data_IF_989090854279
#
_entry.id   IF_989090854279
#
_cell.length_a   1.000
_cell.length_b   1.000
_cell.length_c   1.000
_cell.angle_alpha   90.00
_cell.angle_beta   90.00
_cell.angle_gamma   90.00
#
_symmetry.space_group_name_H-M   'P 1'
#
loop_
_entity.id
_entity.type
_entity.pdbx_description
1 polymer ?
#
# COMPACT_ATOMS: atom_id res chain seq x y z
N UNK A 1 -2.37 21.40 2.20
CA UNK A 1 -3.38 21.56 3.44
C UNK A 1 -4.37 19.83 3.53
N UNK A 2 -4.70 19.66 2.26
CA UNK A 2 -5.33 18.28 2.83
C UNK A 2 -4.84 17.66 3.28
N UNK A 3 -3.77 16.79 2.82
CA UNK A 3 -3.01 15.68 3.83
C UNK A 3 -2.53 15.52 5.23
N UNK A 4 -2.34 16.54 5.01
CA UNK A 4 -1.66 17.16 6.51
C UNK A 4 -3.09 17.11 7.80
N UNK A 5 -4.19 17.57 7.25
CA UNK A 5 -5.64 17.53 7.53
C UNK A 5 -6.35 16.36 7.82
N UNK A 6 -5.77 15.24 6.95
CA UNK A 6 -6.59 13.73 6.93
C UNK A 6 -5.72 13.27 7.59
N UNK A 7 -4.17 13.28 8.16
CA UNK A 7 -3.76 12.91 9.32
C UNK A 7 -3.87 12.91 10.23
N UNK A 8 -3.82 14.19 10.46
CA UNK A 8 -3.78 14.86 12.07
C UNK A 8 -5.85 14.44 12.61
N UNK A 9 -6.73 14.40 11.55
CA UNK A 9 -8.23 14.29 11.70
C UNK A 9 -8.41 12.58 11.92
N UNK A 10 -7.35 11.90 12.08
CA UNK A 10 -7.60 10.58 12.44
C UNK A 10 -7.66 9.52 10.70
N UNK A 11 -8.14 10.16 9.44
CA UNK A 11 -8.72 9.80 8.13
C UNK A 11 -8.04 8.71 7.97
N UNK A 12 -6.46 8.15 8.58
CA UNK A 12 -6.36 5.96 7.97
C UNK A 12 -7.01 5.66 9.18
N UNK A 13 -7.33 6.10 10.21
CA UNK A 13 -8.33 4.83 10.84
C UNK A 13 -9.60 5.36 10.54
N UNK A 14 -10.10 6.25 10.19
CA UNK A 14 -11.41 6.30 9.37
C UNK A 14 -11.82 5.49 8.17
N UNK A 15 -10.84 5.37 7.79
CA UNK A 15 -11.07 4.70 6.01
C UNK A 15 -10.46 3.45 6.19
N UNK A 16 -9.93 2.80 7.02
CA UNK A 16 -9.48 1.58 7.23
C UNK A 16 -10.70 0.93 8.22
N UNK A 17 -11.23 1.56 8.93
CA UNK A 17 -12.85 0.89 9.42
C UNK A 17 -13.69 1.12 8.39
N UNK A 18 -13.80 1.56 7.37
CA UNK A 18 -14.84 1.35 6.58
C UNK A 18 -14.26 0.54 5.45
N UNK A 19 -13.08 0.56 4.95
CA UNK A 19 -12.67 -0.53 4.41
C UNK A 19 -12.51 -2.33 5.00
N UNK A 20 -12.64 -2.30 5.98
CA UNK A 20 -12.83 -3.51 6.76
C UNK A 20 -14.09 -3.56 7.18
N UNK A 21 -15.72 -2.54 6.92
CA UNK A 21 -16.33 -2.73 6.94
C UNK A 21 -17.33 -3.59 5.25
N UNK A 22 -16.84 -2.57 4.02
CA UNK A 22 -17.05 -2.94 2.64
C UNK A 22 -16.20 -4.37 2.18
N UNK A 23 -15.21 -4.63 2.84
CA UNK A 23 -14.29 -5.93 2.30
C UNK A 23 -14.76 -6.86 2.86
N UNK A 24 -16.15 -7.12 3.96
CA UNK A 24 -16.26 -8.18 4.94
C UNK A 24 -16.88 -9.16 4.42
N UNK A 25 -17.18 -8.98 2.73
CA UNK A 25 -17.80 -10.41 2.05
C UNK A 25 -17.26 -10.07 0.68
N UNK A 26 -17.34 -11.29 -0.31
CA UNK A 26 -17.06 -11.29 -1.48
C UNK A 26 -18.03 -10.46 -2.17
N UNK A 27 -19.27 -10.16 -1.94
CA UNK A 27 -20.63 -9.29 -2.65
C UNK A 27 -20.14 -8.12 -2.27
N UNK A 28 -19.68 -7.67 -0.98
CA UNK A 28 -19.75 -5.88 -0.47
C UNK A 28 -18.43 -5.64 -1.58
N UNK A 29 -17.18 -6.68 -2.23
CA UNK A 29 -16.13 -6.23 -2.69
C UNK A 29 -16.97 -6.16 -3.78
N UNK A 30 -17.69 -6.82 -4.82
CA UNK A 30 -18.15 -6.75 -5.98
C UNK A 30 -19.09 -5.51 -6.16
N UNK A 31 -19.93 -5.61 -5.17
CA UNK A 31 -20.69 -3.88 -5.04
C UNK A 31 -19.94 -2.83 -5.19
N UNK A 32 -18.76 -2.65 -4.17
CA UNK A 32 -18.14 -1.56 -3.87
C UNK A 32 -16.59 -1.25 -5.08
N UNK A 33 -16.55 -2.12 -5.79
CA UNK A 33 -15.25 -2.25 -6.60
C UNK A 33 -14.60 -0.94 -6.99
N UNK A 34 -15.88 -0.11 -7.23
CA UNK A 34 -15.37 1.45 -7.78
C UNK A 34 -14.59 2.28 -6.60
N UNK A 35 -15.01 2.00 -5.48
CA UNK A 35 -14.56 2.44 -4.03
C UNK A 35 -13.11 2.19 -3.86
N UNK A 36 -13.64 0.92 -3.77
CA UNK A 36 -11.88 -0.03 -3.56
C UNK A 36 -10.45 0.38 -4.41
N UNK A 37 -11.18 0.90 -5.86
CA UNK A 37 -10.14 1.09 -6.78
C UNK A 37 -9.61 2.93 -6.40
N UNK A 38 -10.41 3.07 -6.26
CA UNK A 38 -10.35 4.96 -5.51
C UNK A 38 -9.49 4.82 -4.08
N UNK A 39 -10.08 3.44 -3.27
CA UNK A 39 -9.16 3.90 -2.03
C UNK A 39 -7.95 2.99 -2.22
N UNK A 40 -7.87 2.31 -3.46
CA UNK A 40 -6.05 1.63 -3.36
C UNK A 40 -5.60 2.61 -4.30
N UNK A 41 -5.78 3.76 -5.16
CA UNK A 41 -5.07 4.53 -5.56
C UNK A 41 -4.45 5.71 -4.22
N UNK A 42 -5.55 5.99 -4.00
CA UNK A 42 -5.42 7.10 -2.67
C UNK A 42 -4.41 6.86 -1.64
N UNK A 43 -4.52 5.00 -1.34
CA UNK A 43 -3.51 4.55 -0.03
C UNK A 43 -2.16 4.68 -0.87
N UNK A 44 -1.97 4.30 -2.19
CA UNK A 44 -0.62 4.07 -3.06
C UNK A 44 0.13 5.71 -2.95
N UNK A 45 -0.68 6.51 -3.02
CA UNK A 45 -0.96 7.66 -3.06
C UNK A 45 0.37 8.57 -2.03
N UNK A 46 -0.37 7.68 -1.15
CA UNK A 46 -0.34 8.38 0.68
C UNK A 46 0.99 7.71 0.96
N UNK A 47 1.28 6.63 0.64
CA UNK A 47 2.46 5.94 0.93
C UNK A 47 3.55 6.61 -0.10
N UNK A 48 3.14 7.23 -0.91
CA UNK A 48 4.67 8.39 -1.76
C UNK A 48 5.06 9.60 -1.19
N UNK A 49 3.74 9.79 -0.52
CA UNK A 49 3.92 11.58 -0.11
C UNK A 49 3.64 11.56 1.35
N UNK A 50 3.76 10.70 2.34
CA UNK A 50 3.76 11.16 3.48
C UNK A 50 5.13 11.03 3.95
N UNK A 51 5.42 12.48 4.63
CA UNK A 51 6.39 12.91 5.60
C UNK A 51 7.11 12.11 7.12
N UNK A 52 7.81 12.06 7.04
CA UNK A 52 8.74 10.94 8.35
C UNK A 52 7.57 11.38 9.74
N UNK A 53 7.32 12.55 10.28
CA UNK A 53 6.71 13.16 10.97
C UNK A 53 5.07 12.67 10.96
N UNK A 54 4.68 12.75 9.44
CA UNK A 54 3.41 11.84 9.52
C UNK A 54 3.25 10.69 10.12
N UNK A 55 4.39 9.92 8.73
CA UNK A 55 4.77 8.41 9.47
C UNK A 55 4.47 8.11 10.83
N UNK A 56 5.65 9.12 11.67
CA UNK A 56 5.28 8.63 13.23
C UNK A 56 4.18 9.02 13.75
N UNK A 57 3.49 10.70 13.38
CA UNK A 57 2.33 10.36 13.65
C UNK A 57 0.89 9.21 13.57
N UNK A 58 1.25 8.34 12.59
CA UNK A 58 0.46 7.29 12.15
C UNK A 58 0.98 5.79 12.86
N UNK A 59 2.02 5.78 13.13
CA UNK A 59 2.58 4.55 13.51
C UNK A 59 2.16 3.63 13.86
N UNK A 60 0.19 3.79 15.11
CA UNK A 60 -0.33 2.73 15.78
C UNK A 60 -1.61 2.42 14.38
N UNK A 61 -1.11 3.23 13.41
CA UNK A 61 -2.39 2.81 12.32
C UNK A 61 -2.03 1.52 11.76
N UNK A 62 -0.27 0.64 12.08
CA UNK A 62 -0.02 -0.10 11.48
C UNK A 62 -0.40 -0.34 9.64
N UNK A 63 0.19 0.82 9.19
CA UNK A 63 -0.30 1.12 7.97
C UNK A 63 0.09 0.19 6.69
N UNK A 64 1.45 -0.31 7.12
CA UNK A 64 2.09 -1.63 5.99
C UNK A 64 1.19 -2.82 6.49
N UNK A 65 0.60 -3.18 7.79
CA UNK A 65 -0.33 -4.41 7.37
C UNK A 65 -1.31 -4.57 7.21
N UNK A 66 -2.14 -3.39 7.37
CA UNK A 66 -3.31 -2.80 6.52
C UNK A 66 -3.46 -2.75 5.19
N UNK A 67 -1.80 -2.08 4.55
CA UNK A 67 -2.37 -2.24 2.63
C UNK A 67 -1.98 -3.90 2.70
N UNK A 68 -1.26 -4.84 3.65
CA UNK A 68 -0.57 -6.27 3.08
C UNK A 68 -1.96 -6.87 3.37
N UNK A 69 -2.63 -6.77 4.25
CA UNK A 69 -4.28 -7.38 4.55
C UNK A 69 -5.25 -7.24 3.24
N UNK A 70 -5.50 -5.57 2.90
CA UNK A 70 -6.21 -5.05 1.88
C UNK A 70 -5.67 -6.04 0.39
N UNK A 71 -4.26 -5.79 0.01
CA UNK A 71 -3.72 -6.65 -1.09
C UNK A 71 -4.03 -7.98 -1.10
N UNK A 72 -3.95 -9.28 -0.09
CA UNK A 72 -3.99 -10.44 0.12
C UNK A 72 -5.75 -10.59 -0.45
N UNK A 73 -6.51 -9.76 0.35
CA UNK A 73 -8.07 -9.80 0.15
C UNK A 73 -8.18 -9.20 -1.51
N UNK A 74 -7.88 -8.38 -1.97
CA UNK A 74 -8.19 -8.41 -3.42
C UNK A 74 -7.45 -8.94 -4.56
N UNK A 75 -6.41 -9.68 -4.70
CA UNK A 75 -5.35 -11.01 -4.88
C UNK A 75 -6.52 -11.80 -6.20
N UNK A 76 -6.55 -12.16 -6.88
CA UNK A 76 -5.96 -11.80 -7.74
C UNK A 76 -6.36 -10.59 -8.67
N UNK A 77 -8.01 -9.97 -7.58
CA UNK A 77 -8.88 -9.08 -8.70
C UNK A 77 -9.75 -7.98 -7.63
N UNK A 78 -9.73 -7.27 -7.43
CA UNK A 78 -9.09 -6.25 -8.49
C UNK A 78 -7.60 -5.74 -8.32
N UNK A 79 -6.71 -5.68 -9.15
CA UNK A 79 -5.10 -6.13 -9.34
C UNK A 79 -4.31 -5.54 -8.24
N UNK A 80 -3.84 -6.09 -7.11
CA UNK A 80 -3.52 -5.53 -5.80
C UNK A 80 -2.23 -4.35 -6.48
N UNK A 81 -1.43 -4.34 -7.68
CA UNK A 81 -0.23 -3.35 -8.03
C UNK A 81 -0.22 -2.10 -7.20
N UNK A 82 -1.12 -1.31 -7.22
CA UNK A 82 -0.88 0.08 -6.43
C UNK A 82 -1.15 0.11 -5.13
N UNK A 83 -1.41 -1.07 -4.45
CA UNK A 83 -1.09 -1.27 -2.99
C UNK A 83 0.43 -2.11 -2.47
N UNK A 84 0.96 -2.98 -4.00
CA UNK A 84 2.16 -3.61 -3.41
C UNK A 84 2.93 -2.82 -3.99
N UNK A 85 2.47 -1.82 -4.56
CA UNK A 85 3.58 -0.65 -4.79
C UNK A 85 3.97 0.35 -3.36
N UNK A 86 2.56 0.78 -3.02
CA UNK A 86 2.87 1.28 -1.77
C UNK A 86 3.28 0.73 -0.78
N UNK A 87 3.07 -0.31 -0.87
CA UNK A 87 3.94 -1.36 0.57
C UNK A 87 5.64 -1.85 -0.05
N UNK A 88 6.12 -1.73 -1.14
CA UNK A 88 7.12 -1.77 -1.00
C UNK A 88 7.90 -0.53 -0.80
N UNK A 89 7.45 0.61 -0.91
CA UNK A 89 7.93 1.94 -0.49
C UNK A 89 8.14 2.39 0.71
N UNK A 90 6.89 1.37 1.61
CA UNK A 90 6.75 1.28 3.15
C UNK A 90 7.90 1.02 3.76
N UNK A 91 8.41 -0.42 3.10
CA UNK A 91 9.05 -1.48 3.65
C UNK A 91 10.41 -1.02 3.14
N UNK A 92 10.78 -0.76 2.56
CA UNK A 92 12.03 -0.26 1.57
C UNK A 92 12.67 1.10 2.37
N UNK A 93 11.59 2.10 2.92
CA UNK A 93 11.62 3.34 3.45
C UNK A 93 12.10 4.70 2.27
N UNK A 94 11.74 4.26 0.83
CA UNK A 94 11.39 5.02 0.05
C UNK A 94 10.82 5.41 -0.51
N UNK A 95 10.78 6.92 -0.90
CA UNK A 95 9.81 7.90 -1.38
C UNK A 95 10.09 7.96 -2.59
N UNK A 96 8.87 8.13 -3.43
CA UNK A 96 8.21 8.24 -4.92
C UNK A 96 9.39 9.55 -5.62
N UNK A 97 9.87 9.55 -6.45
CA UNK A 97 10.12 11.42 -7.02
C UNK A 97 9.45 11.71 -7.64
N UNK A 98 8.40 11.80 -8.03
CA UNK A 98 7.12 12.06 -8.54
C UNK A 98 6.83 13.82 -7.32
N UNK A 99 7.14 13.70 -6.64
CA UNK A 99 7.41 14.82 -5.82
C UNK A 99 8.19 16.11 -6.01
N UNK A 100 9.29 16.17 -6.48
CA UNK A 100 10.23 17.13 -7.61
C UNK A 100 10.96 17.21 -8.80
N UNK A 101 10.19 16.92 -9.89
CA UNK A 101 10.76 17.03 -11.47
C UNK A 101 12.08 18.12 -11.29
N UNK A 102 12.43 18.88 -10.42
CA UNK A 102 13.36 19.89 -10.71
C UNK A 102 14.07 19.82 -9.76
N UNK A 103 14.23 19.18 -8.76
CA UNK A 103 15.47 18.50 -8.04
C UNK A 103 15.71 17.33 -8.53
N UNK A 104 16.75 17.23 -9.22
CA UNK A 104 17.42 15.69 -9.20
C UNK A 104 18.34 15.70 -8.03
N UNK A 105 17.78 14.72 -7.28
CA UNK A 105 18.56 14.03 -6.15
C UNK A 105 18.23 14.92 -4.65
N UNK A 106 16.91 15.36 -4.26
CA UNK A 106 17.34 15.76 -2.83
C UNK A 106 17.62 14.56 -2.45
N UNK A 107 19.07 14.85 -1.57
CA UNK A 107 19.74 13.34 -0.95
C UNK A 107 18.54 13.46 0.53
N UNK A 108 17.32 12.73 0.48
CA UNK A 108 16.28 12.79 0.99
C UNK A 108 16.66 11.03 2.11
N UNK A 109 17.41 11.77 3.27
CA UNK A 109 17.36 10.72 4.21
C UNK A 109 16.04 9.39 3.89
N UNK A 110 16.46 8.13 4.10
CA UNK A 110 15.58 7.31 3.93
C UNK A 110 14.24 7.53 4.67
N UNK A 111 12.99 7.37 4.53
CA UNK A 111 11.88 7.37 5.27
C UNK A 111 12.04 5.88 6.19
N UNK A 112 11.90 6.82 7.63
CA UNK A 112 11.16 4.95 8.17
C UNK A 112 11.05 4.21 7.74
N UNK A 113 11.22 3.39 7.82
CA UNK A 113 10.61 1.70 7.15
C UNK A 113 10.03 1.09 8.09
N UNK A 114 8.61 0.48 7.57
CA UNK A 114 7.55 -0.15 8.54
C UNK A 114 8.01 -1.22 8.66
N UNK A 115 7.97 -2.24 9.74
CA UNK A 115 7.57 -3.51 9.92
C UNK A 115 6.44 -4.12 9.52
N UNK A 116 6.65 -5.08 8.91
CA UNK A 116 5.32 -5.97 8.58
C UNK A 116 5.42 -7.02 9.96
N UNK A 117 3.97 -7.67 10.59
CA UNK A 117 3.77 -8.98 10.89
C UNK A 117 4.37 -9.91 10.09
N UNK A 118 5.28 -11.09 11.04
CA UNK A 118 5.73 -12.52 10.45
C UNK A 118 4.20 -13.22 9.58
N UNK A 119 3.22 -13.53 9.80
CA UNK A 119 2.05 -13.90 9.44
C UNK A 119 2.12 -13.01 8.11
N UNK A 120 1.76 -11.97 8.54
CA UNK A 120 1.64 -11.37 7.07
C UNK A 120 2.48 -11.17 5.95
N UNK A 121 3.66 -11.49 6.32
CA UNK A 121 5.22 -11.33 5.68
C UNK A 121 4.93 -13.26 4.87
N UNK A 122 4.58 -14.18 5.58
CA UNK A 122 4.29 -15.22 5.00
C UNK A 122 3.37 -15.24 3.40
N UNK A 123 1.98 -14.50 4.25
CA UNK A 123 0.98 -14.98 3.45
C UNK A 123 1.12 -14.16 2.45
N UNK A 124 1.79 -12.81 2.24
CA UNK A 124 2.15 -12.10 0.62
C UNK A 124 2.83 -13.16 0.25
N UNK A 125 4.13 -13.33 0.85
CA UNK A 125 5.62 -13.80 0.03
C UNK A 125 4.25 -15.30 -0.85
N UNK A 126 3.55 -16.10 -0.47
CA UNK A 126 2.12 -17.19 -1.30
C UNK A 126 1.72 -16.36 -1.91
N UNK A 127 1.23 -15.30 -1.86
CA UNK A 127 0.32 -14.92 -2.46
C UNK A 127 0.71 -14.04 -3.74
N UNK A 128 2.33 -13.04 -3.76
CA UNK A 128 2.94 -12.38 -4.68
C UNK A 128 3.33 -13.74 -5.51
N UNK A 129 3.81 -14.96 -5.26
CA UNK A 129 4.24 -16.13 -5.84
C UNK A 129 3.46 -16.56 -7.01
N UNK A 130 1.88 -16.43 -6.68
CA UNK A 130 1.12 -16.46 -7.90
C UNK A 130 0.25 -15.51 -8.45
N UNK A 131 0.38 -14.49 -8.55
CA UNK A 131 -0.05 -12.99 -9.51
C UNK A 131 0.31 -13.28 -10.49
N UNK A 132 -0.46 -13.34 -11.84
CA UNK A 132 0.39 -12.55 -12.93
C UNK A 132 0.79 -11.74 -13.06
N UNK A 133 1.91 -12.07 -14.10
CA UNK A 133 3.20 -10.84 -14.25
C UNK A 133 3.04 -10.55 -15.54
N UNK A 134 2.60 -11.84 -16.37
CA UNK A 134 2.46 -11.04 -17.99
C UNK A 134 0.56 -11.57 -18.53
N UNK A 135 0.39 -11.01 -19.74
CA UNK A 135 -0.59 -11.76 -20.56
C UNK A 135 -2.08 -11.46 -19.87
N UNK A 136 -2.79 -10.82 -18.97
CA UNK A 136 -4.00 -10.67 -17.96
C UNK A 136 -4.37 -9.74 -17.46
N UNK A 137 -5.43 -9.39 -17.63
CA UNK A 137 -5.94 -7.73 -17.06
C UNK A 137 -5.74 -7.73 -15.81
N UNK A 138 -5.00 -8.53 -15.37
CA UNK A 138 -4.71 -8.26 -13.48
C UNK A 138 -3.16 -8.03 -13.06
N UNK A 139 -2.37 -8.33 -14.59
CA UNK A 139 -1.36 -8.69 -14.82
C UNK A 139 -0.20 -7.19 -13.70
N UNK A 140 0.63 -7.38 -12.84
CA UNK A 140 0.95 -7.18 -11.85
C UNK A 140 2.65 -6.91 -12.27
N UNK A 141 3.16 -5.61 -12.05
CA UNK A 141 4.71 -5.24 -13.12
C UNK A 141 5.95 -6.48 -11.88
N UNK A 142 6.57 -7.17 -13.03
CA UNK A 142 7.32 -7.95 -12.23
C UNK A 142 8.63 -7.44 -11.41
N UNK A 143 8.49 -6.27 -11.58
CA UNK A 143 9.85 -5.66 -10.68
C UNK A 143 9.27 -5.83 -9.21
N UNK A 144 8.04 -4.87 -9.30
CA UNK A 144 7.72 -4.98 -7.64
C UNK A 144 7.46 -6.20 -6.95
N UNK A 145 6.96 -7.32 -8.14
CA UNK A 145 6.93 -8.48 -7.63
C UNK A 145 8.14 -8.55 -7.28
N UNK A 146 9.09 -8.87 -7.78
CA UNK A 146 10.46 -9.36 -7.79
C UNK A 146 11.10 -8.22 -6.22
N UNK A 147 10.69 -7.55 -6.13
CA UNK A 147 11.52 -6.80 -4.53
C UNK A 147 10.29 -6.76 -3.52
N UNK A 148 9.68 -7.27 -3.50
CA UNK A 148 8.41 -7.68 -2.75
C UNK A 148 9.39 -9.01 -2.51
N UNK A 149 9.63 -9.60 -2.98
CA UNK A 149 9.80 -11.11 -2.78
C UNK A 149 11.30 -11.19 -2.12
N UNK A 150 12.22 -10.29 -2.27
CA UNK A 150 13.39 -9.88 -1.36
C UNK A 150 12.78 -9.41 0.00
N UNK A 151 12.27 -8.82 0.07
CA UNK A 151 11.97 -8.07 1.45
C UNK A 151 11.61 -9.05 2.56
N UNK A 152 10.42 -9.65 1.90
CA UNK A 152 9.25 -10.65 2.39
C UNK A 152 10.10 -12.22 2.89
N UNK A 153 11.57 -11.63 2.78
CA UNK A 153 12.14 -13.11 3.07
C UNK A 153 12.30 -13.37 4.48
#
# INVERSE_FOLDING_TARGET
MCQQQFVASHGFKILFEVLDRVTASEALIQEHTRFLNKANFFLSCMCQELTDEQLLAIKDCALADKIAELALRFAPAPPPEFLLSGLDLLLTGRRSVLLDPDNSAVDTKPAPKLSLRDDLKANLRKAIGNLPTADSDCAVDPAIVNSLKKLLK
#
